data_IF_554557668527
#
_entry.id   IF_554557668527
#
_cell.length_a   1.000
_cell.length_b   1.000
_cell.length_c   1.000
_cell.angle_alpha   90.00
_cell.angle_beta   90.00
_cell.angle_gamma   90.00
#
_symmetry.space_group_name_H-M   'P 1'
#
loop_
_entity.id
_entity.type
_entity.pdbx_description
1 polymer ?
#
# COMPACT_ATOMS: atom_id res chain seq x y z
N UNK A 1 -10.91 4.78 -3.00
CA UNK A 1 -11.52 4.66 -4.70
C UNK A 1 -10.05 5.27 -5.79
N UNK A 2 -9.98 5.32 -7.02
CA UNK A 2 -8.91 5.55 -8.08
C UNK A 2 -9.89 6.39 -9.00
N UNK A 3 -9.18 7.02 -9.34
CA UNK A 3 -9.40 8.54 -10.16
C UNK A 3 -10.32 7.74 -10.94
N UNK A 4 -10.42 6.79 -11.71
CA UNK A 4 -11.64 5.93 -12.33
C UNK A 4 -11.19 4.88 -13.27
N UNK A 5 -11.56 4.10 -14.14
CA UNK A 5 -10.98 2.93 -14.41
C UNK A 5 -9.57 3.09 -15.52
N UNK A 6 -9.74 4.44 -16.37
CA UNK A 6 -8.46 4.53 -17.03
C UNK A 6 -8.52 6.39 -17.41
N UNK A 7 -8.17 6.56 -18.26
CA UNK A 7 -7.70 8.18 -18.73
C UNK A 7 -9.10 8.57 -19.17
N UNK A 8 -10.15 8.21 -20.01
CA UNK A 8 -11.00 8.58 -20.61
C UNK A 8 -12.25 8.46 -19.68
N UNK A 9 -12.23 7.71 -18.73
CA UNK A 9 -13.12 7.16 -17.94
C UNK A 9 -12.76 7.73 -16.44
N UNK A 10 -12.69 8.77 -16.28
CA UNK A 10 -12.60 9.67 -14.51
C UNK A 10 -13.62 9.91 -13.65
N UNK A 11 -13.97 8.54 -12.83
CA UNK A 11 -15.25 8.73 -12.19
C UNK A 11 -15.46 9.36 -10.70
N UNK A 12 -14.30 10.05 -10.42
CA UNK A 12 -13.53 9.81 -8.94
C UNK A 12 -14.52 11.25 -8.60
N UNK A 13 -14.94 12.19 -9.08
CA UNK A 13 -15.41 13.11 -8.56
C UNK A 13 -17.02 12.78 -8.21
N UNK A 14 -17.34 12.31 -8.91
CA UNK A 14 -19.05 11.90 -8.97
C UNK A 14 -19.62 10.93 -8.05
N UNK A 15 -18.14 9.88 -7.91
CA UNK A 15 -18.23 9.20 -6.63
C UNK A 15 -18.14 9.14 -5.71
N UNK A 16 -17.44 10.05 -5.53
CA UNK A 16 -17.06 11.28 -3.92
C UNK A 16 -18.08 12.06 -3.80
N UNK A 17 -18.55 12.39 -4.36
CA UNK A 17 -19.51 13.25 -3.70
C UNK A 17 -21.29 12.43 -3.87
N UNK A 18 -21.80 11.25 -4.44
CA UNK A 18 -22.41 10.20 -4.18
C UNK A 18 -22.24 9.82 -2.94
N UNK A 19 -20.89 9.54 -2.52
CA UNK A 19 -20.53 9.06 -1.12
C UNK A 19 -20.66 9.95 -0.13
N UNK A 20 -20.46 11.41 -0.15
CA UNK A 20 -20.42 12.34 0.66
C UNK A 20 -21.87 12.65 0.98
N UNK A 21 -23.08 12.69 -0.26
CA UNK A 21 -24.14 12.59 -0.05
C UNK A 21 -25.06 11.38 0.96
N UNK A 22 -24.29 9.77 0.89
CA UNK A 22 -24.45 8.97 1.92
C UNK A 22 -24.02 9.30 3.20
N UNK A 23 -23.36 10.61 3.44
CA UNK A 23 -22.82 10.45 4.77
C UNK A 23 -21.79 9.95 5.29
N UNK A 24 -20.86 9.57 4.10
CA UNK A 24 -18.81 8.98 4.60
C UNK A 24 -18.85 10.03 5.63
N UNK A 25 -17.54 9.77 6.61
CA UNK A 25 -16.85 10.23 7.24
C UNK A 25 -15.86 11.00 6.68
N UNK A 26 -15.39 10.33 5.70
CA UNK A 26 -14.19 10.30 4.95
C UNK A 26 -13.88 10.13 3.68
N UNK A 27 -13.62 10.50 2.48
CA UNK A 27 -12.81 9.13 1.49
C UNK A 27 -11.27 9.95 1.31
N UNK A 28 -11.12 8.75 0.81
CA UNK A 28 -9.52 8.13 0.18
C UNK A 28 -9.75 8.04 -1.01
N UNK A 29 -8.49 8.68 -2.13
CA UNK A 29 -8.59 8.98 -3.74
C UNK A 29 -6.54 8.24 -3.69
N UNK A 30 -6.65 7.42 -3.91
CA UNK A 30 -5.90 6.78 -4.99
C UNK A 30 -5.45 7.67 -6.37
N UNK A 31 -4.51 8.46 -6.33
CA UNK A 31 -4.04 9.20 -7.22
C UNK A 31 -3.68 8.29 -8.66
N UNK A 32 -4.10 7.46 -9.03
CA UNK A 32 -4.16 6.86 -10.31
C UNK A 32 -5.68 5.95 -10.81
N UNK A 33 -5.31 5.66 -12.05
CA UNK A 33 -6.83 5.11 -12.60
C UNK A 33 -6.34 3.73 -12.73
N UNK A 34 -7.91 2.81 -12.31
CA UNK A 34 -7.80 1.24 -12.19
C UNK A 34 -6.68 0.90 -13.23
N UNK A 35 -6.45 0.83 -14.45
CA UNK A 35 -5.66 0.61 -15.79
C UNK A 35 -4.58 1.09 -15.48
N UNK A 36 -3.88 2.02 -14.89
CA UNK A 36 -2.35 2.30 -14.25
C UNK A 36 -2.12 1.56 -13.94
N UNK A 37 -2.77 0.66 -12.49
CA UNK A 37 -2.38 -0.38 -11.49
C UNK A 37 -1.60 0.37 -10.73
N UNK A 38 -0.20 0.26 -11.39
CA UNK A 38 1.06 0.52 -10.15
C UNK A 38 1.97 1.58 -10.92
N UNK A 39 2.05 1.75 -12.46
CA UNK A 39 2.86 2.49 -13.15
C UNK A 39 2.84 3.68 -13.34
N UNK A 40 3.91 4.21 -13.48
CA UNK A 40 3.89 5.72 -13.33
C UNK A 40 4.16 6.13 -12.24
N UNK A 41 3.61 7.58 -11.76
CA UNK A 41 3.58 8.66 -10.82
C UNK A 41 2.18 8.31 -10.19
N UNK A 42 1.67 8.90 -9.41
CA UNK A 42 0.33 9.36 -8.85
C UNK A 42 0.44 10.52 -9.20
N UNK A 43 -1.18 11.11 -9.36
CA UNK A 43 -1.60 12.36 -10.19
C UNK A 43 -1.77 13.07 -8.96
N UNK A 44 -1.03 13.63 -7.94
CA UNK A 44 -1.51 14.27 -7.24
C UNK A 44 -2.80 15.12 -7.56
N UNK A 45 -2.21 15.99 -8.44
CA UNK A 45 -3.40 17.23 -8.41
C UNK A 45 -5.03 16.71 -9.02
N UNK A 46 -5.39 15.21 -9.10
CA UNK A 46 -6.57 14.54 -8.86
C UNK A 46 -7.20 14.84 -7.24
N UNK A 47 -6.19 14.56 -6.33
CA UNK A 47 -6.19 14.94 -5.08
C UNK A 47 -7.07 15.92 -4.65
N UNK A 48 -5.70 17.17 -5.03
CA UNK A 48 -6.80 18.56 -4.98
C UNK A 48 -7.62 19.09 -5.65
N UNK A 49 -8.21 18.15 -6.75
CA UNK A 49 -9.12 18.88 -7.52
C UNK A 49 -10.69 17.58 -6.79
N UNK A 50 -10.45 16.75 -6.26
CA UNK A 50 -11.36 16.09 -5.20
C UNK A 50 -11.47 17.11 -4.09
N UNK A 51 -10.46 17.19 -3.38
CA UNK A 51 -10.03 18.65 -2.08
C UNK A 51 -11.33 19.56 -2.41
N UNK A 52 -11.31 20.17 -3.23
CA UNK A 52 -11.56 21.44 -3.83
C UNK A 52 -13.25 21.24 -3.81
N UNK A 53 -13.80 19.65 -4.72
CA UNK A 53 -14.87 19.31 -5.28
C UNK A 53 -15.53 19.08 -4.11
N UNK A 54 -15.05 18.82 -2.95
CA UNK A 54 -15.98 18.16 -1.75
C UNK A 54 -15.90 18.96 -0.73
N UNK A 55 -15.42 20.86 -0.87
CA UNK A 55 -15.32 21.27 0.04
C UNK A 55 -16.66 21.94 0.61
N UNK A 56 -18.06 21.77 -0.30
CA UNK A 56 -19.06 22.53 0.22
C UNK A 56 -20.02 21.21 1.42
N UNK A 57 -19.15 20.03 1.39
CA UNK A 57 -19.75 18.66 1.87
C UNK A 57 -19.10 18.65 3.01
N UNK A 58 -18.15 19.40 3.20
CA UNK A 58 -17.02 19.34 4.57
C UNK A 58 -16.73 17.93 4.62
N UNK A 59 -16.87 16.73 3.78
CA UNK A 59 -16.39 15.45 3.96
C UNK A 59 -14.84 15.80 3.80
N UNK A 60 -13.87 15.41 4.43
CA UNK A 60 -12.01 14.86 4.43
C UNK A 60 -12.23 14.32 3.65
N UNK A 61 -11.21 14.72 2.18
CA UNK A 61 -10.22 13.37 1.83
C UNK A 61 -9.51 13.30 2.43
N UNK A 62 -8.72 11.92 2.08
CA UNK A 62 -7.76 11.16 2.31
C UNK A 62 -6.82 11.11 1.09
N UNK A 63 -5.36 11.65 0.91
CA UNK A 63 -4.69 11.18 -0.39
C UNK A 63 -3.64 9.83 -0.33
N UNK A 64 -3.98 9.37 -1.38
CA UNK A 64 -3.06 7.97 -1.17
C UNK A 64 -2.14 8.13 -2.79
N UNK A 65 -1.02 7.75 -3.05
CA UNK A 65 -0.17 6.99 -3.98
C UNK A 65 0.84 7.73 -3.83
N UNK A 66 2.09 6.63 -3.85
CA UNK A 66 3.73 7.24 -3.71
C UNK A 66 4.24 7.93 -2.42
N UNK A 67 3.52 7.35 -1.51
CA UNK A 67 4.34 7.63 -0.08
C UNK A 67 5.17 6.80 0.17
N UNK A 68 6.45 7.38 0.46
CA UNK A 68 7.58 6.77 0.98
C UNK A 68 8.52 6.86 2.43
N UNK A 69 7.98 7.89 2.76
CA UNK A 69 8.53 8.45 4.04
C UNK A 69 7.68 10.11 4.43
N UNK A 70 7.91 10.18 5.79
CA UNK A 70 7.31 11.12 5.83
C UNK A 70 7.36 12.78 5.24
N UNK A 71 8.17 12.81 4.47
CA UNK A 71 8.53 13.93 3.54
C UNK A 71 7.38 14.11 2.90
N UNK A 72 7.12 12.83 2.40
CA UNK A 72 6.72 12.58 1.42
C UNK A 72 4.70 12.88 1.56
N UNK A 73 4.48 12.43 2.90
CA UNK A 73 2.88 12.92 2.92
C UNK A 73 2.70 14.50 3.65
N UNK A 74 3.88 15.26 4.22
CA UNK A 74 3.94 16.64 4.36
C UNK A 74 3.60 16.74 2.96
N UNK A 75 4.53 16.63 1.91
CA UNK A 75 4.35 16.93 0.48
C UNK A 75 3.49 17.35 0.16
N UNK A 76 2.59 15.95 0.31
CA UNK A 76 1.21 15.46 -0.33
C UNK A 76 -0.19 16.64 0.13
N UNK A 77 0.03 16.48 1.49
CA UNK A 77 -0.80 17.58 2.29
C UNK A 77 -0.94 19.06 2.18
N UNK A 78 0.36 19.34 1.64
CA UNK A 78 0.83 20.50 1.84
C UNK A 78 -0.04 21.22 0.17
N UNK A 79 0.71 20.22 -0.83
CA UNK A 79 -0.01 20.50 -2.53
C UNK A 79 -1.25 20.36 -2.34
N UNK A 80 -1.87 19.12 -1.90
CA UNK A 80 -3.41 18.89 -2.05
C UNK A 80 -4.41 19.47 -0.99
N UNK A 81 -3.62 20.18 0.21
CA UNK A 81 -4.92 19.92 1.18
C UNK A 81 -5.71 19.17 2.13
N UNK A 82 -5.62 17.63 1.09
CA UNK A 82 -6.33 16.67 1.80
C UNK A 82 -5.69 16.46 3.66
N UNK A 83 -6.63 15.98 4.00
CA UNK A 83 -6.99 15.68 5.64
C UNK A 83 -5.82 14.47 6.23
N UNK A 84 -4.84 14.37 5.61
CA UNK A 84 -4.17 13.05 5.65
C UNK A 84 -3.92 12.29 4.51
N UNK A 85 -3.03 11.38 5.06
CA UNK A 85 -2.54 10.28 3.74
C UNK A 85 -2.59 9.01 3.92
N UNK A 86 -3.35 8.42 3.21
CA UNK A 86 -3.02 6.82 3.67
C UNK A 86 -2.14 5.89 2.41
N UNK A 87 -1.37 5.33 3.31
CA UNK A 87 0.06 4.40 3.04
C UNK A 87 -0.56 2.56 2.73
N UNK A 88 0.27 2.16 1.21
CA UNK A 88 -0.19 0.86 1.07
C UNK A 88 1.65 0.58 0.77
N UNK A 89 2.02 -0.10 -0.13
CA UNK A 89 3.26 -0.30 -0.85
C UNK A 89 4.54 0.77 0.34
N UNK A 90 4.42 1.75 0.55
CA UNK A 90 5.24 2.39 1.74
C UNK A 90 5.80 1.52 2.85
N UNK A 91 4.92 0.88 3.58
CA UNK A 91 4.93 0.41 5.14
C UNK A 91 5.27 -0.99 4.47
N UNK A 92 5.21 -2.07 3.57
CA UNK A 92 5.81 -3.22 3.38
C UNK A 92 7.22 -3.16 4.29
N UNK A 93 7.32 -4.30 4.82
CA UNK A 93 8.32 -4.61 5.95
C UNK A 93 9.45 -3.69 6.76
N UNK A 94 8.35 -2.31 6.63
CA UNK A 94 8.77 -1.27 6.89
C UNK A 94 7.52 -0.54 8.46
N UNK A 95 7.01 -1.15 9.37
CA UNK A 95 6.42 -0.65 10.24
C UNK A 95 6.27 0.59 10.90
N UNK A 96 7.81 1.13 10.90
CA UNK A 96 8.36 1.98 11.75
C UNK A 96 8.03 3.33 10.77
N UNK A 97 7.68 3.05 9.12
CA UNK A 97 7.54 4.44 8.59
C UNK A 97 6.39 5.20 8.97
N UNK A 98 5.16 4.73 9.95
CA UNK A 98 4.36 5.09 10.67
C UNK A 98 4.82 5.78 11.27
N UNK A 99 5.86 5.96 12.28
CA UNK A 99 6.51 7.00 13.70
C UNK A 99 6.86 8.00 12.62
N UNK A 100 7.94 7.84 11.30
CA UNK A 100 8.31 8.80 10.35
C UNK A 100 7.29 9.75 9.91
N UNK A 101 5.94 9.04 9.52
CA UNK A 101 4.97 9.87 8.87
C UNK A 101 4.65 10.48 10.43
N UNK A 102 3.71 10.24 11.40
CA UNK A 102 3.92 11.16 12.66
C UNK A 102 4.49 11.91 13.00
N UNK A 103 5.89 11.82 13.10
CA UNK A 103 6.91 12.80 13.56
C UNK A 103 7.02 14.43 12.07
N UNK A 104 6.75 13.57 11.12
CA UNK A 104 6.68 14.71 10.06
C UNK A 104 5.40 15.51 10.39
N UNK A 105 4.37 14.89 10.46
CA UNK A 105 3.02 15.46 10.47
C UNK A 105 3.01 16.39 11.64
N UNK A 106 3.42 16.32 12.60
CA UNK A 106 3.28 17.01 13.64
C UNK A 106 4.82 18.55 13.76
N UNK A 107 5.35 17.85 12.98
CA UNK A 107 6.48 19.29 12.38
C UNK A 107 8.28 18.57 13.17
N UNK A 108 7.77 17.79 13.67
CA UNK A 108 8.88 16.87 14.25
C UNK A 108 9.94 16.73 13.37
N UNK A 109 11.41 17.20 13.17
CA UNK A 109 12.04 16.80 12.18
C UNK A 109 13.07 15.29 12.46
N UNK A 110 12.25 14.55 13.32
CA UNK A 110 12.93 13.33 13.51
C UNK A 110 12.89 11.80 13.09
N UNK A 111 13.38 11.45 11.83
CA UNK A 111 13.66 10.36 10.71
C UNK A 111 13.90 9.34 11.94
N UNK A 112 12.84 8.24 11.79
CA UNK A 112 13.15 6.83 12.25
C UNK A 112 13.62 5.79 11.23
N UNK A 113 15.15 5.81 11.01
CA UNK A 113 15.63 4.49 10.54
C UNK A 113 16.42 3.59 11.27
N UNK A 114 15.79 2.45 11.57
CA UNK A 114 16.44 1.57 12.23
C UNK A 114 17.45 0.63 11.59
N UNK A 115 18.73 0.15 12.70
CA UNK A 115 19.48 -0.12 12.02
C UNK A 115 18.93 -1.85 11.68
N UNK A 116 19.69 -2.46 11.43
CA UNK A 116 19.50 -4.01 10.60
C UNK A 116 19.33 -4.71 12.09
N UNK A 117 19.77 -4.46 13.34
CA UNK A 117 19.94 -5.43 14.33
C UNK A 117 18.90 -4.76 15.20
N UNK A 118 17.82 -3.35 14.89
CA UNK A 118 16.58 -3.07 15.43
C UNK A 118 15.43 -4.03 14.19
N UNK A 119 15.84 -4.20 13.03
CA UNK A 119 14.86 -4.34 11.86
C UNK A 119 14.74 -5.92 12.19
N UNK A 120 16.21 -7.13 12.98
CA UNK A 120 15.46 -8.28 13.06
C UNK A 120 14.69 -8.54 14.45
N UNK A 121 14.90 -7.23 15.40
CA UNK A 121 13.71 -7.72 16.62
C UNK A 121 12.25 -7.74 16.07
N UNK A 122 12.29 -6.34 15.24
CA UNK A 122 11.08 -6.22 14.36
C UNK A 122 10.49 -7.09 13.44
N UNK A 123 11.19 -8.11 13.13
CA UNK A 123 10.98 -9.25 12.38
C UNK A 123 10.90 -10.45 13.25
N UNK A 124 11.21 -10.50 14.22
CA UNK A 124 11.09 -11.72 15.16
C UNK A 124 10.16 -11.62 16.00
N UNK A 125 9.14 -9.85 16.92
CA UNK A 125 8.31 -9.47 16.97
C UNK A 125 6.82 -10.09 15.96
N UNK A 126 7.08 -9.68 14.79
CA UNK A 126 5.57 -10.14 13.86
C UNK A 126 5.86 -11.70 13.58
N UNK A 127 6.92 -12.89 13.97
CA UNK A 127 6.84 -13.71 13.91
C UNK A 127 6.05 -14.56 15.14
N UNK A 128 6.57 -13.33 16.08
CA UNK A 128 6.04 -13.96 17.31
C UNK A 128 4.18 -13.20 17.43
N UNK A 129 4.00 -12.93 17.01
CA UNK A 129 2.28 -11.95 17.12
C UNK A 129 1.78 -12.84 15.55
N UNK A 130 2.85 -13.17 14.73
CA UNK A 130 1.39 -14.26 13.54
C UNK A 130 1.14 -15.37 14.77
N UNK A 131 2.21 -16.20 15.11
CA UNK A 131 2.00 -17.33 16.20
C UNK A 131 0.47 -17.03 16.99
N UNK A 132 0.71 -16.05 17.58
CA UNK A 132 -0.37 -15.33 18.49
C UNK A 132 -1.71 -15.71 18.06
N UNK A 133 -1.66 -14.54 16.98
CA UNK A 133 -2.88 -14.82 15.62
C UNK A 133 -3.25 -15.70 15.81
N UNK A 134 -2.82 -16.75 14.73
CA UNK A 134 -3.09 -18.09 13.66
C UNK A 134 -3.17 -19.16 15.17
N UNK A 135 -2.77 -18.74 16.49
CA UNK A 135 -2.24 -20.03 17.38
C UNK A 135 -1.71 -21.38 16.68
N UNK A 136 -0.59 -21.49 15.57
CA UNK A 136 -0.17 -21.88 14.84
C UNK A 136 0.73 -21.66 14.10
N UNK A 137 2.09 -22.28 15.02
CA UNK A 137 3.47 -22.15 14.36
C UNK A 137 3.63 -21.76 12.77
N UNK A 138 3.90 -23.14 12.63
CA UNK A 138 4.14 -23.82 11.29
C UNK A 138 3.00 -22.84 9.97
N UNK A 139 1.50 -22.09 10.33
CA UNK A 139 1.06 -21.35 9.95
C UNK A 139 1.64 -19.98 9.27
N UNK A 140 1.82 -19.39 11.16
CA UNK A 140 2.61 -17.62 11.42
C UNK A 140 3.82 -17.89 10.40
N UNK A 141 4.68 -19.01 10.33
CA UNK A 141 6.29 -19.38 9.63
C UNK A 141 5.37 -19.22 7.97
N UNK A 142 4.65 -19.91 7.49
CA UNK A 142 4.35 -19.83 6.29
C UNK A 142 3.98 -18.46 5.75
N UNK A 143 3.32 -17.48 6.38
CA UNK A 143 2.48 -16.34 5.97
C UNK A 143 3.67 -15.33 5.82
N UNK A 144 4.65 -15.16 7.16
CA UNK A 144 5.81 -14.55 7.91
C UNK A 144 6.65 -14.51 6.00
N UNK A 145 6.94 -15.45 5.62
CA UNK A 145 8.13 -15.47 4.43
C UNK A 145 7.64 -14.42 2.93
N UNK A 146 6.66 -14.31 3.01
CA UNK A 146 6.12 -12.87 2.03
C UNK A 146 7.01 -11.71 2.40
N UNK A 147 7.41 -11.43 3.53
CA UNK A 147 7.47 -10.03 4.12
C UNK A 147 9.10 -10.50 4.35
N UNK A 148 10.07 -11.40 4.17
CA UNK A 148 11.32 -11.35 4.45
C UNK A 148 12.12 -10.35 3.59
N UNK A 149 11.94 -10.62 1.89
CA UNK A 149 12.48 -9.75 0.99
C UNK A 149 12.32 -8.30 1.45
N UNK A 150 10.86 -7.77 1.62
CA UNK A 150 10.69 -6.25 2.34
C UNK A 150 11.50 -5.70 3.61
N UNK A 151 11.67 -6.65 4.28
CA UNK A 151 12.28 -6.14 6.03
C UNK A 151 14.02 -5.75 5.15
N UNK A 152 14.18 -6.92 4.28
CA UNK A 152 15.87 -6.58 4.22
C UNK A 152 16.35 -6.05 2.76
N UNK A 153 15.31 -5.02 2.45
CA UNK A 153 15.38 -4.04 1.26
C UNK A 153 16.65 -3.25 1.19
N UNK A 154 17.76 -3.45 0.39
CA UNK A 154 18.76 -2.43 0.53
C UNK A 154 19.73 -2.88 1.45
N UNK A 155 19.49 -3.32 2.43
CA UNK A 155 20.60 -4.55 3.22
C UNK A 155 21.59 -5.34 2.58
N UNK A 156 22.87 -4.98 3.14
CA UNK A 156 23.63 -6.51 3.22
C UNK A 156 23.90 -7.65 3.83
N UNK A 157 22.80 -8.59 3.32
CA UNK A 157 22.62 -9.64 3.72
C UNK A 157 22.50 -11.09 2.92
N UNK A 158 23.69 -11.91 3.21
CA UNK A 158 24.29 -13.16 2.60
C UNK A 158 23.26 -14.14 2.29
N UNK A 159 23.25 -14.37 0.94
CA UNK A 159 22.53 -14.44 0.01
C UNK A 159 21.51 -16.01 0.60
N UNK A 160 22.72 -16.77 1.66
CA UNK A 160 22.24 -18.57 1.88
C UNK A 160 21.38 -17.78 3.23
N UNK A 161 21.57 -16.68 3.82
CA UNK A 161 20.56 -16.25 5.10
C UNK A 161 19.04 -16.21 4.49
N UNK A 162 18.94 -14.56 3.37
CA UNK A 162 17.78 -14.86 2.54
C UNK A 162 17.02 -15.84 2.08
N UNK A 163 17.79 -16.80 1.50
CA UNK A 163 17.17 -17.92 0.74
C UNK A 163 16.32 -18.41 2.06
N UNK A 164 17.25 -18.94 3.21
CA UNK A 164 16.86 -19.61 4.17
C UNK A 164 15.54 -18.78 4.68
N UNK A 165 15.70 -17.46 5.63
CA UNK A 165 14.30 -16.88 5.78
C UNK A 165 12.89 -16.96 5.00
N UNK A 166 13.61 -16.99 3.08
CA UNK A 166 11.73 -17.32 2.59
C UNK A 166 11.65 -19.01 2.77
N UNK A 167 12.47 -19.75 3.50
CA UNK A 167 11.69 -21.29 3.78
C UNK A 167 11.26 -21.54 5.64
N UNK A 168 11.79 -20.37 6.25
CA UNK A 168 11.58 -20.39 7.29
C UNK A 168 10.16 -21.15 8.11
N UNK A 169 10.71 -22.17 8.92
CA UNK A 169 9.80 -23.26 9.57
C UNK A 169 9.13 -22.99 10.82
N UNK A 170 9.89 -22.82 11.72
CA UNK A 170 9.71 -21.88 13.24
C UNK A 170 10.79 -20.87 13.87
N UNK A 171 9.99 -19.90 14.72
CA UNK A 171 10.15 -18.82 15.46
C UNK A 171 11.58 -19.17 16.16
N UNK A 172 12.44 -20.59 16.23
CA UNK A 172 13.77 -20.49 17.03
C UNK A 172 14.84 -20.81 15.16
N UNK A 173 13.98 -21.14 14.64
CA UNK A 173 14.80 -20.97 13.63
C UNK A 173 15.24 -19.83 12.58
N UNK A 174 14.19 -19.21 12.62
CA UNK A 174 13.94 -17.49 12.57
C UNK A 174 14.78 -16.76 13.21
N UNK A 175 15.14 -17.62 14.44
CA UNK A 175 15.72 -16.05 15.48
C UNK A 175 17.59 -16.70 15.25
N UNK A 176 17.64 -18.22 14.97
CA UNK A 176 19.31 -18.30 14.69
C UNK A 176 19.58 -17.69 13.20
N UNK A 177 18.89 -17.96 12.02
CA UNK A 177 19.11 -17.29 10.90
C UNK A 177 19.33 -15.70 11.51
N UNK A 178 18.41 -14.89 11.72
CA UNK A 178 18.99 -13.60 12.11
C UNK A 178 19.83 -13.07 13.19
N UNK A 179 20.37 -13.86 13.90
CA UNK A 179 21.65 -13.89 14.61
C UNK A 179 22.61 -13.85 14.13
N UNK A 180 22.80 -14.20 13.08
CA UNK A 180 23.92 -14.48 12.02
C UNK A 180 24.03 -13.53 11.24
N UNK A 181 23.50 -12.19 11.10
CA UNK A 181 23.35 -10.74 10.47
C UNK A 181 24.44 -10.29 10.93
N UNK A 182 24.90 -9.29 10.64
CA UNK A 182 25.70 -7.90 10.79
C UNK A 182 25.20 -7.29 10.60
N UNK A 183 25.14 -5.84 12.04
CA UNK A 183 24.49 -4.74 12.13
C UNK A 183 24.94 -3.75 11.01
N UNK A 184 24.34 -3.08 10.68
CA UNK A 184 24.54 -1.77 9.80
C UNK A 184 23.28 -1.13 9.85
N UNK A 185 23.22 0.64 9.43
CA UNK A 185 22.60 1.07 9.52
C UNK A 185 21.65 1.20 8.44
N UNK A 186 20.49 1.91 8.35
CA UNK A 186 18.94 2.19 7.55
C UNK A 186 19.88 2.43 6.35
N UNK A 187 19.63 1.82 5.00
CA UNK A 187 19.64 1.71 3.61
C UNK A 187 19.41 3.14 3.15
N UNK A 188 18.99 4.20 3.67
CA UNK A 188 17.92 5.08 2.84
C UNK A 188 17.88 5.43 1.84
N UNK A 189 18.75 5.68 0.61
CA UNK A 189 18.52 5.44 -0.63
C UNK A 189 17.71 4.82 -1.83
N UNK A 190 17.93 3.16 -1.27
CA UNK A 190 17.35 2.23 -1.45
C UNK A 190 16.11 1.81 -0.60
N UNK A 191 15.90 1.72 0.43
CA UNK A 191 15.07 1.76 1.57
C UNK A 191 13.60 2.58 1.30
N UNK A 192 13.77 3.72 1.02
CA UNK A 192 12.89 4.27 0.80
C UNK A 192 12.54 4.58 -0.64
N UNK A 193 12.82 4.03 -1.26
CA UNK A 193 12.30 3.65 -2.61
C UNK A 193 11.18 2.75 -3.06
N UNK A 194 10.52 2.00 -4.25
CA UNK A 194 9.21 1.73 -4.53
C UNK A 194 9.36 0.24 -4.11
N UNK A 195 8.35 -0.28 -3.55
CA UNK A 195 8.33 -1.82 -2.77
C UNK A 195 7.59 -2.51 -3.32
N UNK A 196 7.13 -3.64 -2.99
CA UNK A 196 6.18 -4.97 -4.05
C UNK A 196 6.45 -4.76 -5.58
N UNK A 197 5.53 -5.04 -6.15
CA UNK A 197 4.64 -5.43 -7.53
C UNK A 197 5.16 -3.81 -8.07
N UNK A 198 5.81 -4.17 -8.85
CA UNK A 198 5.92 -2.46 -9.76
C UNK A 198 5.54 -3.78 -11.58
N UNK A 199 3.97 -3.42 -11.77
CA UNK A 199 3.50 -3.85 -12.98
C UNK A 199 2.98 -2.55 -13.88
N UNK A 200 3.41 -2.80 -14.79
CA UNK A 200 2.71 -1.82 -16.35
C UNK A 200 1.13 -2.38 -16.02
N UNK A 201 0.64 -0.88 -16.49
CA UNK A 201 -0.55 -1.00 -16.64
C UNK A 201 -1.31 -1.71 -17.36
N UNK A 202 -2.61 -1.86 -17.37
CA UNK A 202 -3.30 -3.17 -18.25
C UNK A 202 -4.79 -2.60 -18.36
N UNK A 203 -5.13 -3.23 -19.68
CA UNK A 203 -6.58 -2.31 -19.56
C UNK A 203 -7.59 -3.45 -18.66
N UNK A 204 -8.80 -2.27 -18.62
CA UNK A 204 -9.68 -2.86 -17.34
C UNK A 204 -10.59 -3.56 -18.21
N UNK A 205 -10.68 -5.24 -17.98
CA UNK A 205 -12.26 -5.77 -18.40
C UNK A 205 -13.18 -5.81 -17.48
N UNK A 206 -14.34 -4.79 -18.35
CA UNK A 206 -15.84 -4.58 -17.82
C UNK A 206 -16.81 -5.67 -18.49
N UNK A 207 -17.67 -5.66 -18.53
CA UNK A 207 -18.80 -6.67 -18.86
C UNK A 207 -19.28 -6.25 -20.37
N UNK A 208 -20.04 -6.81 -21.68
CA UNK A 208 -19.78 -6.27 -22.56
C UNK A 208 -21.55 -5.27 -22.27
N UNK A 209 -20.97 -4.13 -23.26
CA UNK A 209 -22.30 -3.13 -23.11
C UNK A 209 -22.47 -2.28 -21.81
N UNK A 210 -21.59 -2.63 -20.86
CA UNK A 210 -21.30 -1.76 -19.72
C UNK A 210 -21.10 -0.52 -19.52
N UNK A 211 -19.90 -0.17 -20.58
CA UNK A 211 -19.67 1.56 -20.80
C UNK A 211 -21.00 2.04 -21.82
N UNK A 212 -21.90 1.61 -22.59
CA UNK A 212 -23.15 2.04 -23.09
C UNK A 212 -23.71 2.27 -22.32
N UNK A 213 -24.59 1.24 -21.38
CA UNK A 213 -25.61 1.52 -20.42
C UNK A 213 -24.61 0.99 -19.15
N UNK A 214 -25.21 1.58 -18.43
CA UNK A 214 -24.23 1.54 -17.02
C UNK A 214 -25.53 0.49 -16.12
N UNK A 215 -26.69 1.01 -16.10
CA UNK A 215 -28.27 0.84 -15.74
C UNK A 215 -28.65 -0.15 -16.57
N UNK A 216 -27.82 -1.24 -17.35
CA UNK A 216 -28.56 -2.08 -17.87
C UNK A 216 -28.50 -3.22 -17.29
N UNK A 217 -30.30 -4.16 -17.02
CA UNK A 217 -30.19 -5.31 -16.27
C UNK A 217 -29.58 -6.56 -17.16
N UNK A 218 -28.24 -6.56 -17.09
CA UNK A 218 -28.31 -7.59 -17.90
C UNK A 218 -29.02 -9.07 -17.83
N UNK A 219 -29.90 -9.12 -19.02
CA UNK A 219 -30.60 -10.95 -18.64
C UNK A 219 -29.60 -12.13 -19.28
N UNK A 220 -28.99 -12.51 -18.58
CA UNK A 220 -28.45 -13.44 -18.56
C UNK A 220 -29.52 -14.71 -19.11
N UNK A 221 -29.14 -15.28 -20.48
CA UNK A 221 -29.75 -16.34 -20.49
C UNK A 221 -29.01 -17.58 -20.14
N UNK A 222 -30.05 -18.80 -20.32
CA UNK A 222 -29.71 -20.08 -19.65
C UNK A 222 -28.65 -20.90 -21.15
N UNK A 223 -28.30 -20.13 -22.61
CA UNK A 223 -27.33 -20.36 -22.99
C UNK A 223 -25.77 -19.61 -22.49
N UNK A 224 -26.01 -18.23 -22.07
CA UNK A 224 -24.87 -17.68 -21.21
C UNK A 224 -24.35 -18.12 -20.75
N UNK A 225 -24.79 -18.75 -19.42
CA UNK A 225 -24.44 -19.70 -17.92
C UNK A 225 -23.61 -20.48 -18.76
N UNK A 226 -23.66 -21.43 -19.86
CA UNK A 226 -22.92 -22.57 -19.83
C UNK A 226 -21.94 -21.96 -20.73
N UNK A 227 -21.23 -20.97 -21.37
CA UNK A 227 -20.23 -20.79 -21.84
C UNK A 227 -19.20 -20.66 -20.84
N UNK A 228 -18.52 -21.41 -20.56
CA UNK A 228 -16.88 -21.43 -20.12
C UNK A 228 -16.02 -21.27 -20.70
N UNK A 229 -15.32 -19.75 -20.93
CA UNK A 229 -14.66 -18.83 -21.54
C UNK A 229 -13.47 -18.43 -20.98
#
# INVERSE_FOLDING_TARGET
MRVGIDSDHQTFLESAKSAADLGVTWVALHARTAAQLYEGRSDWNKITELVEHLAPTGVPVLGNGDIWSGKDATSMMEQTGCAGVVVGRGCLGRPWLFADLVSAINGENKRVNPTLFEVRQIMLRHGQLLVEYFENEDRAMRDIRKHMAWYLKGFSVPREIRANLGMVNSLEHMQQLLSNVVDQPYPQEVGDGPRGRTSHGREVKLPDGWLDDPDEFATISIDDAISGG
#
